data_IF_392134569318
#
_entry.id   IF_392134569318
#
_cell.length_a   1.000
_cell.length_b   1.000
_cell.length_c   1.000
_cell.angle_alpha   90.00
_cell.angle_beta   90.00
_cell.angle_gamma   90.00
#
_symmetry.space_group_name_H-M   'P 1'
#
loop_
_entity.id
_entity.type
_entity.pdbx_description
1 polymer ?
#
# COMPACT_ATOMS: atom_id res chain seq x y z
N UNK A 1 2.10 40.38 -7.65
CA UNK A 1 1.84 39.45 -6.44
C UNK A 1 1.41 38.13 -7.51
N UNK A 2 0.05 38.35 -7.94
CA UNK A 2 -0.58 37.43 -8.85
C UNK A 2 0.12 36.79 -9.73
N UNK A 3 0.93 37.22 -10.45
CA UNK A 3 2.18 36.22 -11.39
C UNK A 3 2.88 35.40 -10.97
N UNK A 4 3.52 35.06 -9.75
CA UNK A 4 3.87 34.61 -8.88
C UNK A 4 3.91 33.53 -8.69
N UNK A 5 1.45 33.85 -8.03
CA UNK A 5 1.46 32.70 -7.38
C UNK A 5 0.45 31.68 -8.76
N UNK A 6 0.07 32.43 -9.59
CA UNK A 6 -0.16 31.66 -10.88
C UNK A 6 0.86 30.38 -11.34
N UNK A 7 2.36 31.13 -11.68
CA UNK A 7 3.16 29.83 -11.80
C UNK A 7 3.47 29.03 -11.01
N UNK A 8 3.41 29.33 -9.35
CA UNK A 8 3.35 28.07 -8.28
C UNK A 8 2.26 27.43 -8.38
N UNK A 9 1.34 27.83 -8.55
CA UNK A 9 0.02 26.74 -8.73
C UNK A 9 0.23 25.69 -10.15
N UNK A 10 0.47 25.98 -10.75
CA UNK A 10 0.64 25.53 -12.10
C UNK A 10 1.79 24.40 -12.00
N UNK A 11 3.20 24.90 -11.17
CA UNK A 11 4.09 24.25 -10.75
C UNK A 11 3.75 22.72 -9.95
N UNK A 12 3.16 23.27 -8.78
CA UNK A 12 2.38 22.29 -7.96
C UNK A 12 1.36 21.19 -8.61
N UNK A 13 0.64 21.99 -9.58
CA UNK A 13 -0.16 21.30 -10.30
C UNK A 13 0.53 19.63 -11.16
N UNK A 14 1.88 20.50 -11.75
CA UNK A 14 2.53 19.52 -12.56
C UNK A 14 3.05 18.38 -11.26
N UNK A 15 3.36 18.31 -10.51
CA UNK A 15 4.34 18.02 -9.22
C UNK A 15 2.92 16.82 -9.11
N UNK A 16 2.08 17.27 -8.55
CA UNK A 16 0.32 16.62 -7.92
C UNK A 16 0.20 15.52 -9.08
N UNK A 17 0.15 16.39 -10.80
CA UNK A 17 -0.08 15.31 -11.85
C UNK A 17 0.82 13.83 -11.86
N UNK A 18 2.29 14.23 -11.10
CA UNK A 18 2.99 13.39 -11.94
C UNK A 18 3.16 12.15 -10.67
N UNK A 19 2.86 12.61 -9.42
CA UNK A 19 2.83 11.61 -8.34
C UNK A 19 1.43 11.17 -8.40
N UNK A 20 0.40 11.38 -8.92
CA UNK A 20 -0.94 10.48 -8.86
C UNK A 20 -0.77 9.67 -9.96
N UNK A 21 -0.14 10.20 -10.86
CA UNK A 21 -0.09 8.74 -12.34
C UNK A 21 0.75 7.62 -11.67
N UNK A 22 1.89 7.71 -10.54
CA UNK A 22 2.81 6.80 -9.76
C UNK A 22 1.90 5.63 -8.71
N UNK A 23 0.64 6.18 -8.14
CA UNK A 23 -0.10 5.84 -7.25
C UNK A 23 -0.56 4.28 -7.37
N UNK A 24 -1.10 4.17 -8.68
CA UNK A 24 -1.65 3.07 -9.22
C UNK A 24 -0.34 2.02 -9.18
N UNK A 25 0.38 2.56 -9.63
CA UNK A 25 1.91 1.91 -10.44
C UNK A 25 2.44 1.39 -8.92
N UNK A 26 2.54 1.84 -8.30
CA UNK A 26 3.03 1.57 -7.00
C UNK A 26 2.34 0.53 -6.35
N UNK A 27 1.08 1.06 -5.79
CA UNK A 27 -0.12 -0.41 -5.67
C UNK A 27 0.33 -1.42 -6.71
N UNK A 28 0.52 -1.72 -7.68
CA UNK A 28 0.38 -2.84 -8.40
C UNK A 28 1.92 -3.52 -7.89
N UNK A 29 2.71 -2.99 -8.10
CA UNK A 29 4.21 -3.51 -7.74
C UNK A 29 4.05 -4.03 -6.36
N UNK A 30 3.42 -3.10 -5.17
CA UNK A 30 3.40 -3.67 -3.99
C UNK A 30 2.53 -5.35 -4.25
N UNK A 31 1.84 -5.53 -4.74
CA UNK A 31 0.70 -6.25 -5.11
C UNK A 31 0.85 -8.07 -5.46
N UNK A 32 2.03 -6.92 -6.72
CA UNK A 32 3.09 -8.45 -7.26
C UNK A 32 4.09 -9.16 -6.43
N UNK A 33 5.08 -8.15 -5.45
CA UNK A 33 5.97 -8.55 -4.61
C UNK A 33 5.12 -9.59 -3.22
N UNK A 34 4.05 -8.92 -2.62
CA UNK A 34 3.57 -9.35 -1.95
C UNK A 34 2.94 -11.06 -2.89
N UNK A 35 2.14 -11.03 -3.62
CA UNK A 35 1.76 -12.20 -4.04
C UNK A 35 3.29 -13.51 -4.57
N UNK A 36 4.13 -12.74 -4.81
CA UNK A 36 5.61 -13.75 -5.15
C UNK A 36 5.76 -14.05 -3.74
N UNK A 37 6.25 -13.53 -2.91
CA UNK A 37 6.12 -13.96 -1.39
C UNK A 37 5.36 -14.65 -0.42
N UNK A 38 3.33 -13.97 -1.36
CA UNK A 38 2.69 -15.38 -0.98
C UNK A 38 2.81 -16.80 -1.19
N UNK A 39 3.08 -17.06 -2.60
CA UNK A 39 3.41 -18.17 -3.29
C UNK A 39 4.45 -19.08 -3.02
N UNK A 40 6.27 -17.97 -2.66
CA UNK A 40 6.72 -18.88 -1.91
C UNK A 40 6.88 -19.29 -0.69
N UNK A 41 5.99 -18.93 0.53
CA UNK A 41 5.98 -19.31 1.94
C UNK A 41 4.98 -20.34 1.46
N UNK A 42 3.94 -20.60 0.26
CA UNK A 42 3.10 -21.58 0.14
C UNK A 42 3.67 -22.92 -0.51
N UNK A 43 5.08 -22.53 -1.40
CA UNK A 43 5.54 -23.55 -1.57
C UNK A 43 6.36 -24.33 -0.97
N UNK A 44 6.77 -23.57 0.46
CA UNK A 44 7.59 -24.27 1.26
C UNK A 44 6.64 -24.92 2.48
N UNK A 45 5.22 -24.43 2.69
CA UNK A 45 4.55 -25.05 3.28
C UNK A 45 3.65 -26.76 2.31
N UNK A 46 3.82 -26.49 1.50
CA UNK A 46 2.80 -27.57 0.58
C UNK A 46 3.20 -29.01 1.27
N UNK A 47 4.43 -29.23 1.33
CA UNK A 47 5.02 -30.51 1.75
C UNK A 47 4.22 -31.12 3.36
N UNK A 48 4.39 -29.90 4.24
CA UNK A 48 3.39 -29.94 5.65
C UNK A 48 2.10 -30.08 5.48
N UNK A 49 1.80 -29.42 4.59
CA UNK A 49 0.38 -29.39 4.16
C UNK A 49 -0.28 -30.39 4.20
N UNK A 50 0.23 -31.13 2.87
CA UNK A 50 0.17 -32.85 2.71
C UNK A 50 0.09 -33.61 3.87
N UNK A 51 0.99 -33.38 4.90
CA UNK A 51 0.83 -34.48 5.74
C UNK A 51 -0.51 -33.72 6.99
N UNK A 52 -0.74 -32.15 7.08
CA UNK A 52 -1.74 -32.07 7.83
C UNK A 52 -3.01 -32.87 7.48
N UNK A 53 -2.96 -32.55 6.10
CA UNK A 53 -4.22 -32.65 5.68
C UNK A 53 -4.60 -34.32 5.62
N UNK A 54 -3.94 -35.27 5.48
CA UNK A 54 -3.75 -36.85 5.69
C UNK A 54 -4.07 -37.43 7.06
N UNK A 55 -3.09 -36.26 7.90
CA UNK A 55 -2.87 -37.24 9.33
C UNK A 55 -3.63 -36.38 10.19
N UNK A 56 -3.99 -34.93 10.36
CA UNK A 56 -4.07 -34.12 11.19
C UNK A 56 -5.53 -33.43 10.82
N UNK A 57 -6.54 -33.83 9.81
CA UNK A 57 -7.84 -33.06 9.42
C UNK A 57 -7.36 -31.71 8.62
N UNK A 58 -5.83 -31.69 7.80
CA UNK A 58 -5.75 -30.45 7.36
C UNK A 58 -5.53 -29.34 8.47
N UNK A 59 -5.54 -29.19 9.64
CA UNK A 59 -5.11 -28.33 10.32
C UNK A 59 -2.97 -28.29 10.88
N UNK A 60 -2.94 -27.21 10.37
CA UNK A 60 -1.66 -27.05 10.50
C UNK A 60 -0.95 -26.95 11.80
N UNK A 61 -1.86 -26.27 12.92
CA UNK A 61 -1.44 -25.84 14.09
C UNK A 61 -1.08 -27.36 15.32
N UNK A 62 -2.11 -28.06 14.63
CA UNK A 62 -2.24 -29.89 15.03
C UNK A 62 -0.39 -30.45 14.77
N UNK A 63 -0.49 -30.14 13.23
CA UNK A 63 0.79 -30.86 12.75
C UNK A 63 2.00 -30.39 14.07
N UNK A 64 2.05 -28.54 14.15
CA UNK A 64 2.93 -28.11 14.17
C UNK A 64 3.16 -28.63 16.35
N UNK A 65 1.73 -28.47 16.84
CA UNK A 65 2.02 -28.86 17.83
C UNK A 65 2.44 -30.17 18.35
N UNK A 66 2.46 -31.22 17.15
CA UNK A 66 2.71 -32.51 17.41
C UNK A 66 3.94 -32.75 17.28
N UNK A 67 4.55 -31.71 16.30
CA UNK A 67 6.22 -31.97 16.29
C UNK A 67 7.22 -31.24 17.70
N UNK A 68 6.22 -30.09 17.96
CA UNK A 68 6.80 -29.40 19.82
C UNK A 68 6.71 -30.18 20.73
N UNK A 69 5.86 -31.85 21.12
CA UNK A 69 5.42 -32.52 21.86
C UNK A 69 5.94 -33.69 21.53
N UNK A 70 7.10 -34.20 20.28
CA UNK A 70 7.82 -35.22 20.12
C UNK A 70 8.88 -35.59 21.02
N UNK A 71 9.27 -36.68 21.36
CA UNK A 71 9.99 -37.13 22.27
C UNK A 71 11.40 -37.12 21.90
N UNK A 72 11.38 -36.79 20.28
CA UNK A 72 12.59 -37.08 19.11
C UNK A 72 13.09 -35.63 19.03
N UNK A 73 14.09 -35.64 19.61
CA UNK A 73 14.91 -34.01 19.49
C UNK A 73 15.03 -33.48 17.99
N UNK A 74 15.08 -34.52 16.93
CA UNK A 74 15.21 -34.08 15.92
C UNK A 74 13.46 -33.24 15.01
N UNK A 75 12.29 -34.29 15.64
CA UNK A 75 11.43 -33.83 15.17
C UNK A 75 10.77 -32.22 15.86
N UNK A 76 11.08 -32.60 17.16
CA UNK A 76 10.64 -31.21 17.91
C UNK A 76 11.75 -29.75 17.44
N UNK A 77 12.75 -29.93 17.12
CA UNK A 77 13.95 -28.85 16.73
C UNK A 77 12.81 -28.26 15.20
N UNK A 78 12.73 -28.98 14.46
CA UNK A 78 11.73 -28.65 13.10
C UNK A 78 10.74 -28.02 13.23
N UNK A 79 9.75 -28.05 14.88
CA UNK A 79 8.91 -27.58 14.71
C UNK A 79 8.85 -25.96 14.73
N UNK A 80 9.95 -25.30 15.01
CA UNK A 80 10.24 -23.54 15.30
C UNK A 80 10.23 -23.24 13.46
N UNK A 81 10.97 -23.66 12.98
CA UNK A 81 11.00 -23.61 11.58
C UNK A 81 9.77 -23.68 10.43
N UNK A 82 8.87 -24.60 10.71
CA UNK A 82 7.51 -24.92 10.40
C UNK A 82 6.56 -23.59 10.62
N UNK A 83 6.35 -23.61 12.18
CA UNK A 83 5.76 -22.47 12.36
C UNK A 83 5.95 -21.29 12.21
N UNK A 84 7.12 -21.02 11.78
CA UNK A 84 7.43 -19.61 11.72
C UNK A 84 7.57 -19.45 10.00
N UNK A 85 7.42 -20.39 9.19
CA UNK A 85 6.69 -20.80 7.59
C UNK A 85 5.56 -19.99 7.81
N UNK A 86 4.71 -21.04 8.57
CA UNK A 86 2.84 -21.26 8.74
C UNK A 86 2.62 -19.71 9.33
N UNK A 87 3.54 -18.79 10.36
CA UNK A 87 3.22 -17.65 10.69
C UNK A 87 3.10 -16.74 9.63
N UNK A 88 4.60 -16.84 8.73
CA UNK A 88 4.52 -15.95 7.76
C UNK A 88 3.53 -16.23 6.35
N UNK A 89 2.95 -16.93 6.23
CA UNK A 89 1.96 -17.38 5.17
C UNK A 89 0.56 -17.31 5.28
N UNK A 90 0.22 -16.99 7.29
CA UNK A 90 -0.61 -16.33 7.88
C UNK A 90 -1.11 -14.91 7.27
N UNK A 91 0.30 -14.18 7.82
CA UNK A 91 0.43 -12.96 7.64
C UNK A 91 0.51 -12.56 6.07
N UNK A 92 1.03 -12.93 5.33
CA UNK A 92 0.86 -12.53 3.59
C UNK A 92 -0.72 -12.78 2.97
N UNK A 93 -1.31 -14.00 3.35
CA UNK A 93 -2.40 -14.16 3.66
C UNK A 93 -3.57 -13.00 4.02
N UNK A 94 -3.26 -12.48 5.13
CA UNK A 94 -4.36 -11.73 5.42
C UNK A 94 -3.81 -9.96 5.38
N UNK A 95 -2.71 -10.04 4.79
CA UNK A 95 -2.37 -8.64 3.84
C UNK A 95 -2.99 -8.94 2.44
N UNK A 96 -2.91 -9.74 2.21
CA UNK A 96 -3.24 -10.44 0.52
C UNK A 96 -5.23 -9.98 0.72
N UNK A 97 -5.82 -10.40 2.11
CA UNK A 97 -7.01 -10.64 1.97
C UNK A 97 -7.59 -8.95 2.17
N UNK A 98 -6.52 -7.72 2.90
CA UNK A 98 -6.90 -6.37 3.25
C UNK A 98 -6.72 -5.57 1.71
N UNK A 99 -6.33 -6.29 0.65
CA UNK A 99 -5.76 -5.53 -0.40
C UNK A 99 -7.14 -5.58 -1.39
N UNK A 100 -8.27 -6.50 -0.84
CA UNK A 100 -9.57 -7.20 -1.92
C UNK A 100 -10.82 -5.83 -1.74
N UNK A 101 -9.94 -4.23 -2.09
CA UNK A 101 -10.31 -3.54 -2.55
C UNK A 101 -10.31 -2.56 -3.57
N UNK A 102 -11.06 -1.03 -4.10
CA UNK A 102 -10.83 -0.51 -4.99
C UNK A 102 -9.39 0.27 -4.88
N UNK A 103 -8.80 1.09 -5.77
CA UNK A 103 -7.78 1.81 -5.31
C UNK A 103 -7.56 2.95 -4.69
N UNK A 104 -7.98 3.47 -3.81
CA UNK A 104 -8.24 4.40 -2.95
C UNK A 104 -8.20 3.53 -1.33
N UNK A 105 -8.83 2.68 -1.67
CA UNK A 105 -8.91 1.58 -0.03
C UNK A 105 -7.43 0.53 -0.06
N UNK A 106 -7.02 0.21 -1.12
CA UNK A 106 -5.36 0.11 -1.49
C UNK A 106 -4.58 0.69 -1.12
N UNK A 107 -4.53 2.09 -1.22
CA UNK A 107 -3.70 3.50 -0.86
C UNK A 107 -3.80 3.74 0.76
N UNK A 108 -4.56 3.42 1.29
CA UNK A 108 -5.20 3.50 2.98
C UNK A 108 -4.71 2.46 3.61
N UNK A 109 -5.01 1.15 2.69
CA UNK A 109 -4.18 0.27 3.56
C UNK A 109 -3.23 -0.36 3.53
N UNK A 110 -2.23 0.08 2.51
CA UNK A 110 -0.41 0.05 2.41
C UNK A 110 -0.48 1.55 3.72
N UNK A 111 -0.87 2.19 3.41
CA UNK A 111 -0.20 3.61 4.27
C UNK A 111 -0.62 2.81 5.82
N UNK A 112 -1.17 2.46 6.28
CA UNK A 112 -1.64 1.89 8.04
C UNK A 112 -1.42 0.97 8.03
N UNK A 113 -1.23 -0.32 7.34
CA UNK A 113 -1.04 -1.55 7.41
C UNK A 113 0.12 -2.47 7.00
N UNK A 114 0.37 -1.95 5.87
CA UNK A 114 1.52 -2.43 5.02
C UNK A 114 2.45 -3.02 5.48
N UNK A 115 3.20 -4.17 5.17
CA UNK A 115 4.20 -4.66 5.91
C UNK A 115 5.55 -3.67 5.24
N UNK A 116 6.25 -3.87 6.11
CA UNK A 116 7.30 -2.80 6.13
C UNK A 116 8.50 -3.35 5.17
N UNK A 117 8.48 -4.51 5.19
CA UNK A 117 9.82 -5.19 4.48
C UNK A 117 9.41 -5.07 2.92
N UNK A 118 8.14 -5.79 2.82
CA UNK A 118 7.48 -5.42 1.41
C UNK A 118 7.46 -4.08 0.92
N UNK A 119 7.25 -2.78 1.64
CA UNK A 119 7.00 -1.54 1.89
C UNK A 119 8.98 -0.94 0.48
N UNK A 120 9.59 -1.62 1.95
CA UNK A 120 11.46 -1.24 1.50
C UNK A 120 11.52 -2.12 0.20
N UNK A 121 11.19 -3.28 0.16
CA UNK A 121 11.76 -3.75 -0.95
C UNK A 121 11.22 -3.05 -2.46
N UNK A 122 9.67 -2.76 -2.15
CA UNK A 122 8.91 -2.38 -3.12
C UNK A 122 9.58 -0.45 -3.83
N UNK A 123 10.06 0.02 -2.40
CA UNK A 123 10.35 1.26 -3.17
C UNK A 123 11.85 1.11 -3.38
N UNK A 124 12.86 0.08 -3.23
CA UNK A 124 14.37 -0.08 -3.48
C UNK A 124 14.49 -0.44 -4.71
N UNK A 125 13.62 -1.50 -5.56
CA UNK A 125 13.52 -2.04 -6.59
C UNK A 125 12.26 -1.18 -7.90
N UNK A 126 11.51 0.29 -7.18
CA UNK A 126 10.59 1.13 -7.77
C UNK A 126 10.91 1.07 -9.22
N UNK A 127 10.34 0.84 -10.23
CA UNK A 127 10.37 1.64 -11.61
C UNK A 127 9.62 3.00 -11.72
N UNK A 128 10.45 3.99 -11.94
CA UNK A 128 9.51 4.88 -12.09
C UNK A 128 9.38 5.29 -13.78
N UNK A 129 8.65 4.26 -13.96
CA UNK A 129 8.32 4.34 -15.17
C UNK A 129 6.32 4.63 -15.67
N UNK A 130 6.12 5.83 -15.69
CA UNK A 130 5.00 6.48 -16.10
C UNK A 130 3.79 5.41 -17.14
N UNK A 131 2.69 4.87 -16.41
CA UNK A 131 2.36 3.91 -16.96
C UNK A 131 1.09 5.06 -17.28
N UNK A 132 0.94 4.86 -18.82
CA UNK A 132 -0.16 5.63 -19.54
C UNK A 132 -1.77 4.89 -19.65
N UNK A 133 -1.83 4.17 -18.30
CA UNK A 133 -3.36 3.42 -18.68
C UNK A 133 -4.35 4.33 -18.17
N UNK A 134 -5.79 4.18 -18.34
CA UNK A 134 -6.73 5.19 -17.94
C UNK A 134 -6.88 5.15 -16.29
N UNK A 135 -6.48 4.34 -15.60
CA UNK A 135 -6.72 4.24 -13.97
C UNK A 135 -5.26 5.33 -13.50
N UNK A 136 -4.06 5.41 -13.95
CA UNK A 136 -3.19 6.13 -13.70
C UNK A 136 -3.46 7.81 -14.02
N UNK A 137 -4.31 7.71 -15.17
CA UNK A 137 -4.76 8.96 -15.50
C UNK A 137 -5.70 9.76 -14.75
N UNK A 138 -6.39 9.11 -14.97
CA UNK A 138 -7.75 9.62 -13.56
C UNK A 138 -6.91 9.88 -12.26
N UNK A 139 -6.38 8.93 -11.50
CA UNK A 139 -5.81 9.26 -10.38
C UNK A 139 -4.68 10.35 -10.40
N UNK A 140 -3.95 10.59 -11.75
CA UNK A 140 -3.16 12.03 -11.48
C UNK A 140 -4.08 13.10 -11.89
N UNK A 141 -4.85 13.46 -12.31
CA UNK A 141 -5.97 14.17 -12.84
C UNK A 141 -6.60 14.63 -11.55
N UNK A 142 -7.36 13.50 -10.51
CA UNK A 142 -8.53 13.64 -8.71
C UNK A 142 -6.99 13.93 -8.17
N UNK A 143 -6.07 14.08 -8.01
CA UNK A 143 -4.71 14.78 -7.24
C UNK A 143 -4.18 16.33 -7.42
N UNK A 144 -4.58 16.36 -8.64
CA UNK A 144 -4.41 17.73 -9.41
C UNK A 144 -5.77 18.62 -8.42
N UNK A 145 -7.04 17.83 -8.86
CA UNK A 145 -7.87 18.91 -8.63
C UNK A 145 -8.41 18.80 -7.19
N UNK A 146 -7.40 18.09 -5.79
CA UNK A 146 -7.77 17.92 -4.59
C UNK A 146 -6.64 19.09 -3.98
N UNK A 147 -5.44 18.99 -4.93
CA UNK A 147 -4.44 20.08 -4.41
C UNK A 147 -4.72 21.53 -5.03
N UNK A 148 -5.48 21.39 -6.24
CA UNK A 148 -5.78 22.93 -6.22
C UNK A 148 -6.97 23.47 -5.16
N UNK A 149 -8.04 22.51 -5.11
CA UNK A 149 -9.03 23.30 -4.53
C UNK A 149 -8.29 23.32 -2.92
N UNK A 150 -7.75 22.38 -2.18
CA UNK A 150 -7.08 22.86 -1.29
C UNK A 150 -6.36 24.08 -1.12
N UNK A 151 -5.38 24.43 -2.15
CA UNK A 151 -4.69 25.55 -2.31
C UNK A 151 -6.02 26.94 -2.34
N UNK A 152 -6.87 26.43 -3.04
CA UNK A 152 -7.45 27.76 -3.66
C UNK A 152 -8.65 28.14 -1.85
N UNK A 153 -8.97 27.29 -1.32
CA UNK A 153 -9.62 26.95 -0.04
C UNK A 153 -8.69 27.47 1.49
N UNK A 154 -7.83 27.35 1.23
CA UNK A 154 -6.49 28.20 1.92
C UNK A 154 -5.80 29.59 1.78
N UNK A 155 -5.86 29.79 0.22
CA UNK A 155 -5.48 31.31 0.28
C UNK A 155 -7.28 32.14 0.26
N UNK A 156 -8.59 31.36 0.19
CA UNK A 156 -9.69 31.76 0.43
C UNK A 156 -9.31 32.07 1.63
N UNK A 157 -9.20 31.53 3.00
CA UNK A 157 -9.40 31.11 4.57
C UNK A 157 -8.59 32.38 4.84
N UNK A 158 -7.30 32.21 4.45
CA UNK A 158 -6.12 33.44 4.60
C UNK A 158 -6.56 35.04 4.38
N UNK A 159 -7.55 35.03 3.14
CA UNK A 159 -8.21 36.83 2.57
C UNK A 159 -9.00 36.68 3.42
N UNK A 160 -9.93 35.94 3.87
CA UNK A 160 -10.79 36.07 5.09
C UNK A 160 -10.43 36.71 6.38
N UNK A 161 -9.14 36.33 7.30
CA UNK A 161 -8.47 36.51 8.28
C UNK A 161 -7.54 37.50 8.31
N UNK A 162 -7.24 37.66 6.94
CA UNK A 162 -6.33 39.39 6.71
C UNK A 162 -7.04 40.14 6.07
N UNK A 163 -8.28 40.33 6.31
CA UNK A 163 -9.19 41.08 5.31
C UNK A 163 -9.04 41.72 4.38
N UNK A 164 -8.06 41.41 3.54
CA UNK A 164 -8.09 41.78 2.67
C UNK A 164 -9.02 41.68 1.13
N UNK A 165 -10.05 40.80 1.63
CA UNK A 165 -10.76 40.65 0.74
C UNK A 165 -12.36 41.70 0.40
N UNK A 166 -12.21 42.93 1.37
CA UNK A 166 -13.72 44.05 1.26
C UNK A 166 -12.55 45.25 0.81
N UNK A 167 -12.15 45.62 -0.16
CA UNK A 167 -12.27 47.14 -0.41
C UNK A 167 -12.97 47.23 -2.12
N UNK A 168 -14.02 46.92 -2.20
CA UNK A 168 -14.40 47.70 -3.28
C UNK A 168 -14.80 49.27 -3.57
N UNK A 169 -14.09 49.78 -4.31
CA UNK A 169 -13.69 51.13 -4.52
C UNK A 169 -15.25 51.86 -4.65
N UNK A 170 -15.67 52.44 -3.74
CA UNK A 170 -16.64 53.14 -4.26
C UNK A 170 -16.84 54.51 -5.39
N UNK A 171 -17.30 54.12 -6.73
CA UNK A 171 -16.88 54.97 -8.03
C UNK A 171 -17.84 55.73 -7.60
N UNK A 172 -17.50 57.17 -7.19
CA UNK A 172 -18.80 58.18 -7.34
C UNK A 172 -18.79 58.92 -8.86
#
# INVERSE_FOLDING_TARGET
MAFLYRYLLIFLACVALLMGIQIPSFVDQYEKRLDAHLQEVQADLKGYQDIADRDFGGSMESLIRRHKESTDMVFRDEAGPIETIYLRFLHFRDQREGLKTQLPGKVLYIARYGDHDLLSETYASYSYTIPLDSTAIYTGFALVAIVVLLLEFLTGLIGLFTGLGSRKPLRY
#
